data_IF_705395380391
#
_entry.id   IF_705395380391
#
_cell.length_a   1.000
_cell.length_b   1.000
_cell.length_c   1.000
_cell.angle_alpha   90.00
_cell.angle_beta   90.00
_cell.angle_gamma   90.00
#
_symmetry.space_group_name_H-M   'P 1'
#
loop_
_entity.id
_entity.type
_entity.pdbx_description
1 polymer ?
#
# COMPACT_ATOMS: atom_id res chain seq x y z
N UNK A 1 -37.86 -1.98 -8.84
CA UNK A 1 -36.73 -1.62 -10.11
C UNK A 1 -35.25 -2.19 -9.48
N UNK A 2 -34.94 -3.19 -9.64
CA UNK A 2 -33.73 -3.86 -9.79
C UNK A 2 -32.77 -3.40 -10.72
N UNK A 3 -31.76 -2.39 -10.56
CA UNK A 3 -30.92 -2.41 -11.40
C UNK A 3 -29.93 -3.40 -11.85
N UNK A 4 -29.83 -4.27 -12.55
CA UNK A 4 -28.75 -5.19 -13.18
C UNK A 4 -27.83 -4.55 -13.15
N UNK A 5 -27.30 -4.26 -11.93
CA UNK A 5 -25.80 -4.18 -11.72
C UNK A 5 -25.28 -5.07 -12.43
N UNK A 6 -24.13 -4.53 -13.74
CA UNK A 6 -23.72 -5.43 -14.54
C UNK A 6 -22.39 -6.20 -13.52
N UNK A 7 -21.86 -6.87 -13.31
CA UNK A 7 -21.07 -7.74 -12.90
C UNK A 7 -19.71 -7.37 -12.36
N UNK A 8 -19.75 -7.16 -10.96
CA UNK A 8 -19.00 -5.97 -10.34
C UNK A 8 -17.36 -6.06 -10.93
N UNK A 9 -17.09 -7.25 -11.62
CA UNK A 9 -15.67 -6.92 -12.34
C UNK A 9 -15.97 -6.85 -13.74
N UNK A 10 -16.56 -5.96 -13.71
CA UNK A 10 -16.45 -4.70 -15.40
C UNK A 10 -16.57 -3.59 -15.18
N UNK A 11 -16.59 -3.47 -13.52
CA UNK A 11 -15.91 -1.70 -12.72
C UNK A 11 -15.15 -1.25 -13.00
N UNK A 12 -15.01 -0.82 -13.90
CA UNK A 12 -13.43 0.67 -14.47
C UNK A 12 -12.66 0.96 -12.97
N UNK A 13 -14.05 1.54 -12.38
CA UNK A 13 -13.43 2.23 -11.06
C UNK A 13 -12.76 1.42 -10.14
N UNK A 14 -13.31 0.37 -10.02
CA UNK A 14 -13.29 -1.31 -8.97
C UNK A 14 -11.42 -1.59 -9.96
N UNK A 15 -11.47 -1.69 -10.83
CA UNK A 15 -9.97 -2.22 -11.98
C UNK A 15 -8.52 -1.22 -11.45
N UNK A 16 -8.83 -0.05 -11.57
CA UNK A 16 -8.13 0.85 -11.21
C UNK A 16 -7.81 0.82 -9.77
N UNK A 17 -8.45 0.94 -8.65
CA UNK A 17 -7.97 1.23 -7.18
C UNK A 17 -7.16 -0.27 -7.01
N UNK A 18 -7.65 -1.90 -8.12
CA UNK A 18 -7.01 -3.13 -7.44
C UNK A 18 -5.98 -2.85 -8.23
N UNK A 19 -5.71 -2.43 -9.43
CA UNK A 19 -3.99 -2.06 -10.19
C UNK A 19 -3.23 -1.43 -9.48
N UNK A 20 -3.78 -0.05 -9.03
CA UNK A 20 -3.31 0.75 -8.47
C UNK A 20 -2.41 -0.15 -6.60
N UNK A 21 -3.39 -0.33 -5.68
CA UNK A 21 -2.75 -1.32 -4.83
C UNK A 21 -2.19 -2.21 -5.00
N UNK A 22 -2.47 -3.34 -6.33
CA UNK A 22 -1.66 -4.48 -6.47
C UNK A 22 -0.43 -3.91 -6.95
N UNK A 23 0.11 -2.86 -7.37
CA UNK A 23 1.51 -1.72 -7.76
C UNK A 23 1.86 -1.57 -6.75
N UNK A 24 1.34 -0.67 -5.88
CA UNK A 24 2.09 -0.54 -4.48
C UNK A 24 2.49 -1.22 -3.58
N UNK A 25 1.58 -2.44 -3.25
CA UNK A 25 2.09 -3.43 -2.75
C UNK A 25 3.30 -4.34 -3.19
N UNK A 26 3.27 -4.15 -4.57
CA UNK A 26 4.35 -5.18 -5.49
C UNK A 26 5.98 -4.36 -5.17
N UNK A 27 5.18 -2.87 -5.16
CA UNK A 27 6.52 -2.17 -4.94
C UNK A 27 7.03 -1.93 -3.40
N UNK A 28 6.69 -2.36 -2.75
CA UNK A 28 6.69 -2.61 -1.40
C UNK A 28 7.60 -3.46 -1.03
N UNK A 29 7.09 -4.28 -1.22
CA UNK A 29 7.65 -6.09 -1.00
C UNK A 29 8.80 -6.29 -1.89
N UNK A 30 8.77 -5.83 -3.25
CA UNK A 30 10.37 -5.49 -4.11
C UNK A 30 11.36 -4.83 -3.89
N UNK A 31 10.45 -3.21 -3.84
CA UNK A 31 11.58 -2.46 -3.52
C UNK A 31 12.52 -2.75 -2.30
N UNK A 32 11.81 -2.63 -1.07
CA UNK A 32 12.23 -2.52 0.36
C UNK A 32 13.43 -3.90 0.55
N UNK A 33 13.35 -4.98 0.15
CA UNK A 33 14.13 -6.42 0.35
C UNK A 33 15.54 -5.80 -0.74
N UNK A 34 14.91 -5.69 -2.18
CA UNK A 34 16.07 -4.86 -2.89
C UNK A 34 16.94 -3.94 -2.51
N UNK A 35 16.29 -3.01 -1.54
CA UNK A 35 17.39 -2.08 -1.18
C UNK A 35 17.96 -2.01 0.21
N UNK A 36 17.14 -3.24 0.83
CA UNK A 36 18.17 -3.61 2.34
C UNK A 36 19.91 -3.70 2.51
N UNK A 37 19.99 -4.25 1.66
CA UNK A 37 21.41 -4.20 1.33
C UNK A 37 22.30 -3.53 1.05
N UNK A 38 21.92 -2.40 0.53
CA UNK A 38 22.40 -1.14 -0.26
C UNK A 38 22.37 -0.18 1.16
N UNK A 39 20.97 0.22 1.59
CA UNK A 39 20.68 0.52 3.02
C UNK A 39 21.60 0.36 4.46
N UNK A 40 21.81 -1.33 4.21
CA UNK A 40 22.99 -1.23 5.00
C UNK A 40 24.01 -0.90 5.52
N UNK A 41 24.42 -1.24 3.82
CA UNK A 41 25.56 -0.94 3.31
C UNK A 41 26.09 0.85 3.57
N UNK A 42 24.97 1.35 3.03
CA UNK A 42 24.91 3.02 3.07
C UNK A 42 24.96 4.07 4.49
N UNK A 43 24.08 3.44 5.25
CA UNK A 43 23.54 3.81 6.57
C UNK A 43 24.36 3.16 7.55
N UNK A 44 25.11 1.92 7.70
CA UNK A 44 25.76 1.05 8.45
C UNK A 44 24.58 0.69 9.64
N UNK A 45 23.34 0.72 9.31
CA UNK A 45 22.41 0.11 10.18
C UNK A 45 22.15 -1.09 9.88
N UNK A 46 22.01 -2.32 11.43
CA UNK A 46 21.61 -3.09 10.83
C UNK A 46 20.32 -3.90 10.48
N UNK A 47 20.30 -5.26 9.84
CA UNK A 47 19.14 -5.61 8.89
C UNK A 47 17.66 -5.67 9.67
N UNK A 48 18.36 -5.82 11.44
CA UNK A 48 16.78 -5.06 12.28
C UNK A 48 16.45 -4.00 12.23
N UNK A 49 17.28 -2.92 12.28
CA UNK A 49 16.94 -2.12 12.54
C UNK A 49 16.05 -1.76 11.37
N UNK A 50 16.35 -1.85 9.88
CA UNK A 50 15.60 -1.05 8.83
C UNK A 50 14.38 -2.26 8.73
N UNK A 51 14.29 -3.67 9.23
CA UNK A 51 13.31 -4.05 9.51
C UNK A 51 12.33 -3.71 10.09
N UNK A 52 12.91 -3.03 11.30
CA UNK A 52 11.98 -2.28 11.96
C UNK A 52 11.29 -1.04 11.56
N UNK A 53 11.81 0.11 10.91
CA UNK A 53 11.60 0.77 9.81
C UNK A 53 10.70 0.98 9.10
N UNK A 54 10.39 -0.52 8.51
CA UNK A 54 9.85 -0.62 7.70
C UNK A 54 7.98 -0.99 8.46
N UNK A 55 8.74 -2.05 9.69
CA UNK A 55 7.53 -1.97 10.42
C UNK A 55 6.66 -1.14 11.58
N UNK A 56 7.36 -0.04 11.33
CA UNK A 56 6.88 1.44 11.73
C UNK A 56 6.23 2.23 10.63
N UNK A 57 6.60 2.04 9.12
CA UNK A 57 6.02 2.64 8.46
C UNK A 57 4.64 1.89 7.97
N UNK A 58 4.60 0.86 7.69
CA UNK A 58 3.39 -0.26 8.27
C UNK A 58 1.99 0.46 8.92
N UNK A 59 2.76 0.71 10.12
CA UNK A 59 2.28 0.76 11.03
C UNK A 59 1.47 2.23 11.13
N UNK A 60 1.88 3.38 10.79
CA UNK A 60 1.82 4.60 10.37
C UNK A 60 0.72 4.38 8.84
N UNK A 61 1.16 3.36 7.81
CA UNK A 61 0.25 3.23 6.48
C UNK A 61 -1.10 2.96 6.82
N UNK A 62 -0.91 1.83 8.24
CA UNK A 62 -2.38 1.78 8.48
C UNK A 62 -3.62 2.50 9.56
N UNK A 63 -2.94 3.60 10.24
CA UNK A 63 -3.59 4.59 10.87
C UNK A 63 -4.00 5.36 9.88
N UNK A 64 -3.56 5.80 8.94
CA UNK A 64 -3.52 6.75 8.16
C UNK A 64 -4.68 6.37 7.03
N UNK A 65 -4.68 4.82 6.60
CA UNK A 65 -5.39 3.97 6.19
C UNK A 65 -7.01 4.84 6.54
N UNK A 66 -7.02 4.79 8.04
CA UNK A 66 -8.52 4.86 8.64
C UNK A 66 -8.79 5.90 8.38
N UNK A 67 -7.87 7.54 8.13
CA UNK A 67 -8.40 8.88 7.76
C UNK A 67 -8.75 8.83 6.00
N UNK A 68 -7.73 8.17 5.77
CA UNK A 68 -8.05 8.12 4.33
C UNK A 68 -9.23 7.42 3.63
N UNK A 69 -9.83 6.60 4.44
CA UNK A 69 -10.79 6.14 4.16
C UNK A 69 -12.24 6.82 5.12
N UNK A 70 -11.93 7.56 5.80
CA UNK A 70 -13.16 8.03 6.51
C UNK A 70 -13.06 9.68 5.44
N UNK A 71 -12.34 10.21 4.67
CA UNK A 71 -11.95 11.15 3.47
C UNK A 71 -12.93 10.90 2.40
N UNK A 72 -12.74 9.30 2.17
CA UNK A 72 -13.26 9.08 0.90
C UNK A 72 -14.65 8.95 0.97
N UNK A 73 -15.15 7.98 2.32
CA UNK A 73 -16.64 7.80 2.69
C UNK A 73 -17.16 9.87 2.53
N UNK A 74 -16.59 10.59 2.55
CA UNK A 74 -17.06 11.90 2.60
C UNK A 74 -17.67 12.57 1.46
N UNK A 75 -17.07 11.98 0.47
CA UNK A 75 -16.58 12.45 -0.81
C UNK A 75 -15.74 13.69 -1.27
N UNK A 76 -14.51 13.48 -0.63
CA UNK A 76 -13.68 14.71 -1.31
C UNK A 76 -12.83 13.49 -1.96
#
# INVERSE_FOLDING_TARGET
>A
MTRLAGPVWLNRKLWAISIAETIAWAGLFYIFPASLLRWQSHYGWSITQLSFGLTEALIVSALVGIVSGKLIDRGH
#
